data_IF_320199841958
#
_entry.id   IF_320199841958
#
_cell.length_a   1.000
_cell.length_b   1.000
_cell.length_c   1.000
_cell.angle_alpha   90.00
_cell.angle_beta   90.00
_cell.angle_gamma   90.00
#
_symmetry.space_group_name_H-M   'P 1'
#
loop_
_entity.id
_entity.type
_entity.pdbx_description
1 polymer ?
#
# COMPACT_ATOMS: atom_id res chain seq x y z
N UNK A 1 9.92 -48.59 52.76
CA UNK A 1 9.18 -47.10 53.23
C UNK A 1 9.68 -46.31 51.76
N UNK A 2 8.68 -45.88 50.71
CA UNK A 2 9.08 -45.51 49.11
C UNK A 2 9.85 -43.63 49.41
N UNK A 3 10.84 -43.52 48.63
CA UNK A 3 10.94 -41.71 48.81
C UNK A 3 11.41 -41.78 46.89
N UNK A 4 10.41 -41.23 46.58
CA UNK A 4 10.47 -40.78 45.50
C UNK A 4 10.59 -39.26 45.15
N UNK A 5 11.98 -38.76 44.45
CA UNK A 5 12.27 -37.74 44.12
C UNK A 5 11.74 -36.74 42.74
N UNK A 6 10.70 -36.39 42.70
CA UNK A 6 9.83 -35.95 42.20
C UNK A 6 10.93 -34.19 41.46
N UNK A 7 11.61 -34.66 40.28
CA UNK A 7 11.86 -33.37 39.64
C UNK A 7 11.12 -32.44 38.60
N UNK A 8 10.53 -31.25 39.31
CA UNK A 8 9.98 -30.34 38.95
C UNK A 8 10.57 -29.77 37.67
N UNK A 9 10.65 -29.84 36.37
CA UNK A 9 10.24 -29.17 35.10
C UNK A 9 9.49 -28.57 35.09
N UNK A 10 9.63 -27.25 34.77
CA UNK A 10 8.74 -25.81 34.95
C UNK A 10 9.02 -25.54 32.76
N UNK A 11 8.18 -26.13 32.13
CA UNK A 11 8.52 -25.76 30.89
C UNK A 11 7.98 -24.42 31.05
N UNK A 12 8.69 -23.01 30.26
CA UNK A 12 8.08 -21.89 29.78
C UNK A 12 7.81 -22.10 28.58
N UNK A 13 6.65 -22.12 28.54
CA UNK A 13 5.86 -21.91 26.95
C UNK A 13 6.00 -20.49 26.73
N UNK A 14 6.64 -19.86 25.86
CA UNK A 14 6.63 -18.34 25.80
C UNK A 14 5.38 -18.20 24.25
N UNK A 15 4.19 -18.23 25.03
CA UNK A 15 3.89 -17.96 23.90
C UNK A 15 3.47 -16.53 23.68
N UNK A 16 4.47 -16.68 22.11
CA UNK A 16 4.66 -15.50 20.89
C UNK A 16 3.18 -15.48 20.97
N UNK A 17 2.44 -14.29 21.80
CA UNK A 17 1.00 -13.97 20.71
C UNK A 17 1.34 -13.16 19.77
N UNK A 18 1.27 -13.95 18.35
CA UNK A 18 1.11 -13.25 16.91
C UNK A 18 -0.19 -12.71 17.31
N UNK A 19 -0.14 -10.78 16.89
CA UNK A 19 -1.15 -10.20 16.98
C UNK A 19 -2.09 -10.98 15.44
N UNK A 20 -3.65 -10.80 16.48
CA UNK A 20 -4.30 -11.84 15.33
C UNK A 20 -4.04 -11.07 13.85
N UNK A 21 -4.28 -12.12 13.39
CA UNK A 21 -4.72 -11.95 11.48
C UNK A 21 -6.21 -10.86 11.93
N UNK A 22 -6.04 -9.47 11.79
CA UNK A 22 -7.25 -8.75 12.00
C UNK A 22 -7.99 -9.54 10.21
N UNK A 23 -8.83 -9.59 9.82
CA UNK A 23 -9.59 -10.24 8.66
C UNK A 23 -9.21 -8.81 7.47
N UNK A 24 -8.12 -9.36 6.85
CA UNK A 24 -7.75 -9.05 5.70
C UNK A 24 -8.63 -9.40 4.43
N UNK A 25 -8.80 -7.99 3.19
CA UNK A 25 -9.38 -8.41 2.53
C UNK A 25 -8.83 -9.06 1.01
N UNK A 26 -9.68 -9.51 0.40
CA UNK A 26 -8.57 -10.37 -0.72
C UNK A 26 -8.43 -8.68 -1.74
N UNK A 27 -7.26 -9.08 -2.15
CA UNK A 27 -6.55 -7.25 -2.88
C UNK A 27 -7.58 -7.10 -4.08
N UNK A 28 -8.19 -8.20 -4.62
CA UNK A 28 -9.23 -7.77 -5.92
C UNK A 28 -10.68 -7.62 -5.16
N UNK A 29 -11.26 -7.02 -5.30
CA UNK A 29 -12.48 -6.30 -5.08
C UNK A 29 -12.91 -6.05 -6.77
N UNK A 30 -13.63 -7.26 -7.25
CA UNK A 30 -14.27 -6.93 -8.59
C UNK A 30 -12.99 -6.54 -10.08
N UNK A 31 -13.24 -7.34 -11.03
CA UNK A 31 -12.64 -6.70 -12.27
C UNK A 31 -14.00 -5.39 -12.75
N UNK A 32 -13.73 -4.56 -12.89
CA UNK A 32 -14.71 -3.81 -12.79
C UNK A 32 -15.02 -3.97 -14.35
N UNK A 33 -16.21 -4.06 -15.10
CA UNK A 33 -16.69 -4.53 -16.34
C UNK A 33 -15.92 -3.82 -17.57
N UNK A 34 -15.33 -3.00 -17.36
CA UNK A 34 -14.40 -1.81 -18.23
C UNK A 34 -13.22 -2.83 -18.40
N UNK A 35 -12.83 -3.50 -17.72
CA UNK A 35 -11.36 -3.91 -17.34
C UNK A 35 -10.31 -3.19 -17.41
N UNK A 36 -10.66 -2.80 -15.84
CA UNK A 36 -9.83 -1.78 -14.81
C UNK A 36 -9.62 -3.27 -13.61
N UNK A 37 -8.35 -3.13 -12.95
CA UNK A 37 -7.80 -3.37 -12.14
C UNK A 37 -7.58 -2.48 -10.71
N UNK A 38 -8.67 -2.80 -9.64
CA UNK A 38 -8.28 -1.94 -8.10
C UNK A 38 -7.71 -2.72 -7.41
N UNK A 39 -6.64 -2.69 -6.48
CA UNK A 39 -6.24 -3.24 -5.57
C UNK A 39 -6.94 -2.69 -4.16
N UNK A 40 -7.29 -3.66 -3.29
CA UNK A 40 -7.42 -3.05 -2.21
C UNK A 40 -6.87 -3.53 -1.28
N UNK A 41 -6.42 -2.60 -0.19
CA UNK A 41 -5.36 -3.33 1.10
C UNK A 41 -5.89 -2.43 2.24
N UNK A 42 -5.77 -3.20 3.27
CA UNK A 42 -6.11 -3.16 5.15
C UNK A 42 -5.17 -2.42 5.34
N UNK A 43 -5.36 -0.79 5.93
CA UNK A 43 -4.15 0.20 7.13
C UNK A 43 -4.29 -0.99 7.95
N UNK A 44 -2.99 -1.95 7.98
CA UNK A 44 -2.91 -2.62 9.80
C UNK A 44 -2.33 -1.86 10.74
N UNK A 45 -1.36 -0.77 10.48
CA UNK A 45 -1.06 -0.05 11.17
C UNK A 45 -0.74 1.63 10.71
N UNK A 46 -0.78 2.11 11.79
CA UNK A 46 -0.33 4.02 11.05
C UNK A 46 1.07 4.42 12.16
N UNK A 47 1.92 4.91 11.80
CA UNK A 47 3.24 5.31 12.17
C UNK A 47 3.20 6.91 11.53
N UNK A 48 3.55 7.95 12.48
CA UNK A 48 3.90 9.27 12.17
C UNK A 48 5.42 9.67 12.30
N UNK A 49 5.59 10.55 11.19
CA UNK A 49 7.08 11.47 11.80
C UNK A 49 6.90 12.76 11.51
N UNK A 50 7.48 13.86 11.66
CA UNK A 50 7.49 15.15 11.99
C UNK A 50 6.56 15.82 10.31
N UNK A 51 6.89 14.77 9.34
CA UNK A 51 6.57 15.56 8.09
C UNK A 51 5.55 14.62 7.11
N UNK A 52 5.83 13.26 7.45
CA UNK A 52 4.59 11.84 6.63
C UNK A 52 3.87 11.44 7.68
N UNK A 53 2.79 11.11 7.57
CA UNK A 53 2.18 9.74 8.18
C UNK A 53 2.39 8.25 7.40
N UNK A 54 2.66 7.15 7.72
CA UNK A 54 3.08 5.81 7.30
C UNK A 54 2.37 4.71 7.83
N UNK A 55 2.10 4.11 6.99
CA UNK A 55 0.38 3.07 6.83
C UNK A 55 1.53 1.53 6.40
N UNK A 56 1.54 0.46 7.64
CA UNK A 56 1.77 -0.51 6.58
C UNK A 56 0.31 -1.18 6.21
N UNK A 57 -0.11 -1.46 4.86
CA UNK A 57 -0.82 -1.77 3.87
C UNK A 57 -0.29 -3.05 3.32
N UNK A 58 -1.85 -4.16 3.65
CA UNK A 58 -2.00 -5.25 3.98
C UNK A 58 -3.27 -5.89 3.00
N UNK A 59 -2.83 -7.18 2.11
CA UNK A 59 -4.51 -7.61 1.90
C UNK A 59 -3.42 -8.96 1.45
N UNK A 60 -4.98 -9.82 0.93
CA UNK A 60 -4.62 -11.26 0.64
C UNK A 60 -4.82 -11.21 -1.07
N UNK A 61 -3.45 -12.10 -1.32
CA UNK A 61 -3.70 -12.61 -2.93
C UNK A 61 -3.97 -14.34 -2.50
N UNK A 62 -5.39 -15.00 -2.51
CA UNK A 62 -5.62 -15.87 -2.12
C UNK A 62 -5.34 -16.01 -0.93
N UNK A 63 -4.49 -17.29 -0.38
CA UNK A 63 -3.95 -17.16 0.98
C UNK A 63 -2.87 -16.66 1.59
N UNK A 64 -1.98 -15.89 0.53
CA UNK A 64 -1.07 -15.17 0.80
C UNK A 64 -0.88 -13.85 1.15
N UNK A 65 -0.49 -13.08 2.31
CA UNK A 65 -0.60 -12.03 2.81
C UNK A 65 0.71 -10.80 1.61
N UNK A 66 0.19 -10.20 0.95
CA UNK A 66 0.96 -9.08 0.38
C UNK A 66 0.57 -7.93 0.76
N UNK A 67 1.42 -7.11 0.57
CA UNK A 67 1.64 -5.83 0.99
C UNK A 67 3.00 -4.57 1.06
N UNK A 68 2.61 -3.10 1.21
CA UNK A 68 4.05 -2.61 1.40
C UNK A 68 3.43 -1.32 2.29
N UNK A 69 4.54 -0.80 2.49
CA UNK A 69 4.84 0.51 3.72
C UNK A 69 4.19 2.04 2.73
N UNK A 70 3.03 2.47 2.98
CA UNK A 70 2.83 3.17 2.12
C UNK A 70 2.88 4.63 2.62
N UNK A 71 3.71 5.95 2.65
CA UNK A 71 3.81 7.30 3.16
C UNK A 71 2.63 8.03 2.38
N UNK A 72 2.09 8.98 3.40
CA UNK A 72 1.41 10.69 2.82
C UNK A 72 2.14 11.70 3.41
N UNK A 73 2.39 12.39 2.99
CA UNK A 73 3.02 13.68 2.98
C UNK A 73 1.48 14.40 4.14
N UNK A 74 2.45 14.76 5.32
CA UNK A 74 0.92 15.76 6.59
C UNK A 74 0.63 16.75 5.81
N UNK A 75 -0.13 17.74 7.06
CA UNK A 75 -0.78 19.10 6.48
C UNK A 75 -1.44 19.34 5.05
N UNK A 76 -1.69 18.81 4.39
CA UNK A 76 -2.43 18.31 2.88
C UNK A 76 -3.38 19.23 2.86
N UNK A 77 -3.63 20.31 2.34
CA UNK A 77 -4.53 21.39 1.97
C UNK A 77 -5.65 20.48 0.63
N UNK A 78 -6.82 21.25 0.99
CA UNK A 78 -7.35 21.02 -0.31
C UNK A 78 -6.86 20.92 -1.80
N UNK A 79 -6.92 20.37 -2.75
CA UNK A 79 -6.29 20.44 -4.01
C UNK A 79 -6.94 20.97 -4.96
N UNK A 80 -8.90 20.82 -4.50
CA UNK A 80 -9.96 21.92 -5.39
C UNK A 80 -10.72 22.12 -4.23
N UNK A 81 -10.65 23.97 -4.82
CA UNK A 81 -11.50 24.66 -3.94
C UNK A 81 -12.49 25.65 -4.97
N UNK A 82 -13.60 25.17 -4.81
CA UNK A 82 -14.93 26.27 -5.78
C UNK A 82 -14.54 25.68 -6.95
N UNK A 83 -14.26 24.21 -7.30
CA UNK A 83 -14.34 23.76 -8.63
C UNK A 83 -13.28 24.26 -9.23
N UNK A 84 -12.08 25.46 -8.25
CA UNK A 84 -10.83 25.82 -9.07
C UNK A 84 -9.77 24.90 -8.55
N UNK A 85 -8.70 24.02 -9.27
CA UNK A 85 -7.40 23.59 -8.65
C UNK A 85 -6.60 24.52 -8.34
N UNK A 86 -6.04 24.27 -6.68
CA UNK A 86 -5.16 24.91 -5.29
C UNK A 86 -5.02 24.07 -4.98
N UNK A 87 -3.31 23.64 -4.88
CA UNK A 87 -2.16 22.99 -4.20
C UNK A 87 -2.44 21.46 -4.78
N UNK A 88 -2.85 21.50 -6.15
CA UNK A 88 -3.37 20.27 -6.76
C UNK A 88 -1.91 19.42 -6.74
N UNK A 89 -0.42 20.07 -7.35
CA UNK A 89 0.70 19.02 -7.04
C UNK A 89 1.14 19.55 -5.99
N UNK A 90 1.65 17.99 -5.60
CA UNK A 90 1.87 17.73 -4.23
C UNK A 90 3.56 16.98 -4.14
N UNK A 91 4.46 17.70 -4.87
CA UNK A 91 5.69 17.50 -4.86
C UNK A 91 6.34 16.46 -3.47
N UNK A 92 7.01 15.10 -3.99
CA UNK A 92 7.20 14.18 -2.65
C UNK A 92 5.48 13.87 -1.75
N UNK A 93 4.54 13.92 -2.75
CA UNK A 93 3.66 13.56 -1.77
C UNK A 93 2.89 12.58 -1.25
N UNK A 94 3.35 11.40 -1.73
CA UNK A 94 3.32 9.60 -1.43
C UNK A 94 4.65 9.04 -1.55
N UNK A 95 4.91 7.96 -1.26
CA UNK A 95 6.17 7.37 -1.45
C UNK A 95 5.79 5.98 -0.85
N UNK A 96 6.42 4.72 -1.81
CA UNK A 96 6.08 3.53 -1.60
C UNK A 96 7.21 2.61 -0.77
N UNK A 97 7.35 1.52 -0.09
CA UNK A 97 8.72 1.31 0.33
C UNK A 97 8.66 -0.56 0.68
N UNK A 98 9.19 -0.81 0.05
CA UNK A 98 8.67 -2.75 0.30
C UNK A 98 9.29 -2.97 1.86
N UNK A 99 8.37 -3.71 2.37
CA UNK A 99 8.10 -5.04 3.55
C UNK A 99 9.18 -6.09 3.39
N UNK A 100 9.71 -6.15 2.10
CA UNK A 100 10.54 -7.71 1.68
C UNK A 100 9.25 -8.28 1.14
N UNK A 101 9.35 -9.67 1.95
CA UNK A 101 8.85 -10.99 1.01
C UNK A 101 7.19 -10.49 0.72
N UNK A 102 6.30 -10.02 1.64
CA UNK A 102 5.06 -9.25 1.37
C UNK A 102 4.85 -8.34 -0.32
N UNK A 103 5.92 -7.51 -0.48
CA UNK A 103 5.91 -6.99 -0.71
C UNK A 103 6.27 -7.39 -2.48
N UNK A 104 7.06 -8.33 -2.19
CA UNK A 104 7.53 -9.19 -3.71
C UNK A 104 6.31 -10.09 -4.31
N UNK A 105 5.48 -10.50 -2.96
CA UNK A 105 3.64 -11.33 -3.59
C UNK A 105 3.30 -10.52 -4.40
N UNK A 106 3.17 -8.99 -3.54
CA UNK A 106 2.16 -7.97 -4.12
C UNK A 106 2.62 -7.74 -5.82
N UNK A 107 3.80 -7.49 -5.75
CA UNK A 107 4.56 -7.04 -7.39
C UNK A 107 4.25 -8.68 -8.48
N UNK A 108 4.23 -9.98 -7.43
CA UNK A 108 4.01 -10.94 -8.11
C UNK A 108 2.54 -11.19 -8.86
N UNK A 109 1.78 -10.49 -7.39
CA UNK A 109 0.03 -10.72 -7.66
C UNK A 109 0.09 -9.63 -9.14
N UNK A 110 0.18 -8.27 -8.41
CA UNK A 110 0.38 -7.86 -9.98
C UNK A 110 0.51 -8.01 -11.14
N UNK A 111 2.25 -8.86 -11.24
CA UNK A 111 1.66 -8.87 -12.24
C UNK A 111 1.00 -9.77 -13.30
N UNK A 112 0.62 -10.71 -12.52
CA UNK A 112 -0.44 -11.92 -12.69
C UNK A 112 -1.65 -10.87 -13.41
N UNK A 113 -2.13 -10.49 -12.56
CA UNK A 113 -3.52 -9.28 -12.91
C UNK A 113 -2.89 -9.05 -14.01
N UNK A 114 -2.37 -8.02 -14.47
CA UNK A 114 -1.84 -7.47 -15.55
C UNK A 114 -1.49 -8.49 -16.58
N UNK A 115 -1.59 -9.41 -17.11
CA UNK A 115 -1.20 -11.38 -17.49
C UNK A 115 0.46 -10.26 -18.03
N UNK A 116 1.23 -9.92 -17.74
CA UNK A 116 2.95 -9.54 -17.58
C UNK A 116 4.06 -10.71 -17.45
N UNK A 117 4.77 -10.89 -17.74
CA UNK A 117 5.81 -11.40 -17.67
C UNK A 117 7.01 -11.54 -16.74
N UNK A 118 6.64 -11.35 -15.52
CA UNK A 118 8.04 -10.48 -14.96
C UNK A 118 7.71 -11.53 -13.45
N UNK A 119 9.33 -11.42 -13.02
CA UNK A 119 9.51 -12.29 -11.79
C UNK A 119 10.09 -11.52 -10.58
N UNK A 120 10.83 -10.36 -10.79
CA UNK A 120 11.14 -9.04 -10.62
C UNK A 120 10.78 -9.44 -8.89
N UNK A 121 11.16 -8.96 -8.44
CA UNK A 121 10.95 -8.42 -6.58
C UNK A 121 10.61 -6.79 -6.15
N UNK A 122 10.05 -6.43 -5.35
CA UNK A 122 10.04 -5.26 -5.41
C UNK A 122 11.30 -4.04 -4.99
N UNK A 123 11.83 -3.09 -5.56
CA UNK A 123 12.91 -2.15 -4.97
C UNK A 123 12.82 -2.22 -4.10
N UNK A 124 13.92 -2.25 -2.97
CA UNK A 124 13.92 -1.84 -1.45
C UNK A 124 13.84 -0.60 -0.88
N UNK A 125 14.63 0.34 -1.84
CA UNK A 125 15.00 1.88 -1.61
C UNK A 125 13.00 2.52 -1.51
N UNK A 126 13.19 3.79 -0.92
CA UNK A 126 12.46 4.56 -0.72
C UNK A 126 11.76 5.24 -2.10
N UNK A 127 10.86 4.81 -2.75
CA UNK A 127 9.99 5.47 -3.90
C UNK A 127 8.68 6.24 -3.49
N UNK A 128 9.61 7.75 -3.94
CA UNK A 128 9.14 9.58 -3.22
C UNK A 128 8.24 9.80 -4.87
N UNK A 129 7.07 10.19 -5.18
CA UNK A 129 6.64 10.89 -6.29
C UNK A 129 6.02 12.03 -6.00
N UNK A 130 5.59 13.06 -6.93
CA UNK A 130 4.86 13.32 -7.01
C UNK A 130 3.06 12.88 -7.37
N UNK A 131 1.79 13.67 -6.76
CA UNK A 131 1.06 13.47 -6.67
C UNK A 131 -0.05 14.86 -7.05
N UNK A 132 -1.14 14.85 -8.16
CA UNK A 132 -2.44 15.24 -7.81
C UNK A 132 -3.02 14.98 -6.98
N UNK A 133 -3.51 16.06 -6.23
CA UNK A 133 -4.20 16.25 -5.08
C UNK A 133 -5.52 16.39 -5.84
N UNK A 134 -6.47 15.31 -5.59
CA UNK A 134 -7.73 15.43 -6.32
C UNK A 134 -8.84 15.82 -4.95
N UNK A 135 -8.52 16.32 -4.07
CA UNK A 135 -9.82 16.21 -2.78
C UNK A 135 -10.27 17.81 -2.73
N UNK A 136 -11.38 18.18 -2.08
CA UNK A 136 -12.10 19.09 -2.01
C UNK A 136 -12.08 19.67 -0.50
N UNK A 137 -11.69 18.68 0.19
CA UNK A 137 -11.01 18.99 1.39
C UNK A 137 -9.50 18.84 1.84
N UNK A 138 -9.40 19.40 3.03
CA UNK A 138 -8.26 19.73 3.41
C UNK A 138 -7.95 17.79 4.37
N UNK A 139 -6.94 16.79 4.56
CA UNK A 139 -6.53 15.64 4.27
C UNK A 139 -7.05 15.32 6.24
N UNK A 140 -7.52 14.88 6.81
CA UNK A 140 -7.69 14.36 7.88
C UNK A 140 -7.37 12.87 7.72
N UNK A 141 -6.53 12.67 8.58
CA UNK A 141 -5.25 11.26 8.48
C UNK A 141 -6.11 10.62 9.60
N UNK A 142 -7.21 10.25 9.73
CA UNK A 142 -7.97 9.48 10.62
C UNK A 142 -9.56 9.22 10.29
N UNK A 143 -10.07 10.06 9.43
CA UNK A 143 -11.45 9.67 8.98
C UNK A 143 -11.37 10.53 7.34
N UNK A 144 -12.16 9.58 6.63
CA UNK A 144 -12.44 10.30 5.20
C UNK A 144 -11.93 9.52 4.02
N UNK A 145 -12.02 10.06 2.91
CA UNK A 145 -11.89 9.51 1.59
C UNK A 145 -10.82 10.22 0.60
N UNK A 146 -9.80 10.17 0.31
CA UNK A 146 -9.15 10.79 -0.29
C UNK A 146 -8.30 10.20 -1.38
N UNK A 147 -8.48 11.16 -2.48
CA UNK A 147 -7.56 10.72 -3.80
C UNK A 147 -6.52 10.82 -4.06
N UNK A 148 -5.88 10.65 -4.46
CA UNK A 148 -4.19 11.02 -5.24
C UNK A 148 -3.92 10.39 -6.58
N UNK A 149 -3.68 11.56 -7.70
CA UNK A 149 -3.33 10.58 -9.12
C UNK A 149 -1.51 10.81 -8.62
N UNK A 150 -1.24 9.77 -8.55
CA UNK A 150 0.10 9.43 -8.79
C UNK A 150 1.04 9.97 -10.13
N UNK A 151 1.81 10.24 -9.88
CA UNK A 151 3.02 10.00 -11.24
C UNK A 151 4.38 9.46 -10.80
N UNK A 152 4.88 8.27 -11.57
CA UNK A 152 5.62 7.56 -11.20
C UNK A 152 6.58 7.23 -12.36
N UNK A 153 7.44 7.97 -12.15
CA UNK A 153 8.62 8.37 -13.57
C UNK A 153 9.70 7.33 -13.98
N UNK A 154 9.63 6.83 -14.87
CA UNK A 154 10.82 5.77 -15.42
C UNK A 154 11.44 6.09 -16.64
N UNK A 155 12.80 5.36 -17.29
CA UNK A 155 13.60 5.98 -18.11
C UNK A 155 12.91 6.54 -19.12
N UNK A 156 11.45 5.60 -19.50
CA UNK A 156 10.69 5.77 -20.94
C UNK A 156 9.26 6.75 -20.98
N UNK A 157 8.71 6.46 -19.54
CA UNK A 157 7.59 7.22 -19.07
C UNK A 157 7.07 7.69 -18.20
N UNK A 158 6.10 8.49 -18.10
CA UNK A 158 5.30 8.53 -16.43
C UNK A 158 3.86 7.60 -16.20
N UNK A 159 3.93 6.30 -15.79
CA UNK A 159 2.99 5.73 -15.93
C UNK A 159 1.96 6.62 -14.51
N UNK A 160 1.24 6.54 -14.48
CA UNK A 160 -0.06 7.26 -13.64
C UNK A 160 -0.73 5.99 -13.12
N UNK A 161 -1.32 6.37 -11.61
CA UNK A 161 -2.33 5.35 -10.54
C UNK A 161 -2.72 6.47 -9.60
N UNK A 162 -3.72 5.92 -9.67
CA UNK A 162 -4.43 6.23 -8.47
C UNK A 162 -4.31 5.63 -6.78
N UNK A 163 -4.20 6.57 -6.21
CA UNK A 163 -3.99 6.18 -4.31
C UNK A 163 -4.66 6.51 -4.20
N UNK A 164 -6.19 6.22 -3.22
CA UNK A 164 -7.04 5.91 -2.57
C UNK A 164 -6.87 5.57 -0.80
N UNK A 165 -7.31 6.62 -0.23
CA UNK A 165 -7.25 6.64 1.01
C UNK A 165 -8.61 6.53 1.59
N UNK A 166 -8.81 5.73 2.58
CA UNK A 166 -10.30 5.54 2.97
C UNK A 166 -9.91 5.68 4.40
N UNK A 167 -9.95 6.43 5.51
CA UNK A 167 -9.51 6.18 6.80
C UNK A 167 -10.43 5.89 7.67
N UNK A 168 -11.82 5.95 6.82
CA UNK A 168 -12.96 5.51 7.84
C UNK A 168 -13.24 4.53 8.15
N UNK A 169 -13.02 3.59 6.68
CA UNK A 169 -12.56 2.26 6.46
C UNK A 169 -11.56 1.46 6.77
N UNK A 170 -10.01 1.76 6.82
CA UNK A 170 -8.89 1.69 7.32
C UNK A 170 -8.44 1.17 6.41
N UNK A 171 -8.92 1.42 4.40
CA UNK A 171 -8.57 0.73 3.64
C UNK A 171 -7.66 1.88 2.49
N UNK A 172 -6.98 1.54 1.61
CA UNK A 172 -5.82 2.16 0.60
C UNK A 172 -5.85 1.32 -0.53
N UNK A 173 -6.56 1.80 -1.86
CA UNK A 173 -6.91 1.41 -2.92
C UNK A 173 -6.02 2.06 -4.09
N UNK A 174 -4.97 1.05 -4.60
CA UNK A 174 -4.10 0.99 -5.75
C UNK A 174 -5.18 0.96 -6.84
N UNK A 175 -5.94 2.04 -7.55
CA UNK A 175 -6.38 1.43 -8.84
C UNK A 175 -5.44 2.46 -10.45
N UNK A 176 -5.44 1.10 -10.99
CA UNK A 176 -4.73 1.60 -12.86
C UNK A 176 -5.77 2.87 -13.29
N UNK A 177 -4.70 3.88 -13.87
CA UNK A 177 -5.30 4.36 -14.39
C UNK A 177 -5.78 4.34 -16.17
N UNK A 178 -4.90 3.44 -16.93
CA UNK A 178 -5.31 3.36 -18.03
C UNK A 178 -4.10 1.89 -18.63
N UNK A 179 -4.88 0.23 -18.79
CA UNK A 179 -3.80 -0.40 -18.76
C UNK A 179 -2.42 -0.60 -19.85
N UNK A 180 -2.60 0.68 -20.44
CA UNK A 180 -1.54 0.65 -20.96
C UNK A 180 -0.08 1.23 -19.91
N UNK A 181 -0.55 1.57 -18.81
CA UNK A 181 0.60 1.92 -18.30
C UNK A 181 1.16 0.72 -17.42
N UNK A 182 0.53 -0.27 -17.43
CA UNK A 182 0.54 -1.53 -16.38
C UNK A 182 2.14 -1.97 -16.43
N UNK A 183 3.08 -2.04 -17.76
CA UNK A 183 4.18 -2.37 -17.95
C UNK A 183 4.91 -1.34 -16.39
N UNK A 184 4.53 0.16 -17.33
CA UNK A 184 5.66 1.11 -16.77
C UNK A 184 5.29 0.98 -14.75
N UNK A 185 4.21 0.95 -14.20
CA UNK A 185 3.66 0.86 -12.54
C UNK A 185 4.91 -0.64 -12.51
N UNK A 186 5.05 -1.79 -12.69
CA UNK A 186 5.80 -2.72 -12.81
C UNK A 186 6.85 -2.24 -12.63
N UNK A 187 7.21 -1.71 -14.19
CA UNK A 187 8.62 -0.91 -14.12
C UNK A 187 9.21 -0.48 -12.92
N UNK A 188 8.06 0.78 -12.33
CA UNK A 188 8.93 1.82 -11.50
C UNK A 188 8.56 1.33 -9.95
N UNK A 189 8.28 -0.24 -9.59
CA UNK A 189 8.10 -0.62 -8.34
C UNK A 189 9.29 -1.66 -8.84
N UNK A 190 9.80 -2.19 -10.00
CA UNK A 190 10.92 -3.42 -9.41
C UNK A 190 12.37 -3.03 -10.20
N UNK A 191 12.76 -1.91 -10.40
CA UNK A 191 13.79 -0.78 -10.77
C UNK A 191 14.28 0.06 -9.96
N UNK A 192 15.26 0.11 -9.79
CA UNK A 192 16.26 1.55 -9.73
C UNK A 192 16.40 2.66 -10.62
N UNK A 193 15.58 3.61 -10.61
CA UNK A 193 15.41 4.81 -11.52
C UNK A 193 16.97 5.39 -10.90
#
# INVERSE_FOLDING_TARGET
>A
MKKNLLSLITIFLLFSCKPSEKDLTQIVIKKADDGFIDLMLNIVSKKETDSTVIFKAQGLDHTDTVGLEISLKKNIKAGIVNGEMKNTFLANGISFQSTGKESDRLVTALTKLYNLKSKNKMRTDKMTFEVANLNETDVDYNSGQYRFKAFLPTDDDIPELFVNFDFTNKLIALNEKDPEYRTGVISYLTKKQ
#
